data_IF_432959371464
#
_entry.id   IF_432959371464
#
_cell.length_a   1.000
_cell.length_b   1.000
_cell.length_c   1.000
_cell.angle_alpha   90.00
_cell.angle_beta   90.00
_cell.angle_gamma   90.00
#
_symmetry.space_group_name_H-M   'P 1'
#
loop_
_entity.id
_entity.type
_entity.pdbx_description
1 polymer ?
#
# COMPACT_ATOMS: atom_id res chain seq x y z
N UNK A 1 13.02 -4.02 -10.17
CA UNK A 1 11.35 -4.69 -9.74
C UNK A 1 10.34 -3.92 -10.09
N UNK A 2 9.63 -4.83 -10.89
CA UNK A 2 8.64 -3.85 -11.33
C UNK A 2 6.95 -3.25 -10.24
N UNK A 3 6.26 -2.40 -10.33
CA UNK A 3 5.26 -2.03 -9.73
C UNK A 3 4.44 -1.23 -10.14
N UNK A 4 3.58 -2.08 -10.36
CA UNK A 4 2.30 -1.30 -10.65
C UNK A 4 1.51 -0.22 -9.67
N UNK A 5 1.80 1.32 -9.81
CA UNK A 5 0.95 2.30 -9.33
C UNK A 5 0.16 3.03 -10.24
N UNK A 6 -1.00 2.92 -9.67
CA UNK A 6 -2.41 2.63 -10.41
C UNK A 6 -2.33 2.33 -11.91
N UNK A 7 -1.94 3.51 -12.83
CA UNK A 7 -1.78 3.06 -14.17
C UNK A 7 -0.75 2.96 -14.95
N UNK A 8 0.45 3.26 -13.87
CA UNK A 8 1.76 3.74 -14.39
C UNK A 8 2.56 2.43 -14.23
N UNK A 9 3.45 1.61 -14.71
CA UNK A 9 4.03 0.53 -14.44
C UNK A 9 5.63 1.32 -14.40
N UNK A 10 6.19 0.84 -12.66
CA UNK A 10 6.95 1.35 -12.26
C UNK A 10 8.40 0.52 -12.12
N UNK A 11 9.65 0.88 -12.46
CA UNK A 11 10.81 -0.15 -12.25
C UNK A 11 11.88 0.35 -11.16
N UNK A 12 11.29 -0.60 -10.21
CA UNK A 12 12.62 0.21 -8.82
C UNK A 12 13.34 -1.27 -8.49
N UNK A 13 14.75 -0.41 -8.39
CA UNK A 13 15.74 -1.25 -8.27
C UNK A 13 16.05 -0.70 -6.49
N UNK A 14 15.95 -1.92 -5.87
CA UNK A 14 16.31 -1.91 -4.79
C UNK A 14 15.94 -1.00 -3.52
N UNK A 15 14.07 -0.86 -3.49
CA UNK A 15 13.41 -0.16 -3.20
C UNK A 15 13.97 0.47 -1.74
N UNK A 16 14.44 -0.67 -0.96
CA UNK A 16 14.84 -0.15 0.58
C UNK A 16 15.85 0.91 0.92
N UNK A 17 16.95 0.55 -0.58
CA UNK A 17 18.18 1.75 -0.51
C UNK A 17 17.74 2.69 -1.25
N UNK A 18 16.94 3.02 -2.33
CA UNK A 18 15.86 4.00 -3.09
C UNK A 18 15.35 4.96 -1.59
N UNK A 19 14.71 4.20 -0.87
CA UNK A 19 13.71 5.01 0.28
C UNK A 19 14.99 5.42 0.97
N UNK A 20 16.19 4.96 1.56
CA UNK A 20 16.69 6.03 2.55
C UNK A 20 17.58 7.04 1.76
N UNK A 21 17.67 6.43 0.52
CA UNK A 21 18.35 7.98 -0.55
C UNK A 21 17.42 9.15 -0.12
N UNK A 22 16.20 8.87 -0.54
CA UNK A 22 14.94 9.87 -1.14
C UNK A 22 13.70 10.85 -0.30
N UNK A 23 13.63 9.71 1.25
CA UNK A 23 12.81 10.00 2.05
C UNK A 23 12.55 11.04 1.83
N UNK A 24 13.71 12.24 2.68
CA UNK A 24 12.86 13.65 2.50
C UNK A 24 12.46 14.01 1.79
N UNK A 25 13.04 14.25 0.57
CA UNK A 25 12.19 14.38 -0.31
C UNK A 25 11.05 13.71 -1.15
N UNK A 26 10.17 13.26 -0.25
CA UNK A 26 8.93 12.28 -0.69
C UNK A 26 8.05 12.80 0.52
N UNK A 27 8.72 13.50 1.18
CA UNK A 27 7.34 14.45 1.98
C UNK A 27 6.25 13.59 3.02
N UNK A 28 7.04 12.54 3.09
CA UNK A 28 6.07 11.45 3.97
C UNK A 28 6.56 11.40 5.27
N UNK A 29 7.22 12.38 6.12
CA UNK A 29 8.31 12.37 7.37
C UNK A 29 9.28 10.79 7.31
N UNK A 30 9.64 10.52 8.63
CA UNK A 30 10.01 9.71 8.28
C UNK A 30 10.20 7.94 8.50
N UNK A 31 10.09 7.32 7.48
CA UNK A 31 9.62 6.72 6.78
C UNK A 31 9.21 4.97 7.62
N UNK A 32 10.18 4.77 8.74
CA UNK A 32 10.27 4.07 9.84
C UNK A 32 9.44 3.84 10.85
N UNK A 33 8.98 5.09 10.81
CA UNK A 33 7.50 5.30 11.86
C UNK A 33 6.22 5.17 10.97
N UNK A 34 6.00 5.20 10.09
CA UNK A 34 5.28 4.69 9.86
C UNK A 34 4.88 2.94 9.70
N UNK A 35 2.78 3.06 10.30
CA UNK A 35 2.55 1.77 9.36
C UNK A 35 2.04 1.68 7.97
N UNK A 36 2.15 0.63 7.48
CA UNK A 36 1.71 0.03 6.62
C UNK A 36 0.29 0.65 5.76
N UNK A 37 -0.73 1.11 6.91
CA UNK A 37 -2.24 1.82 6.34
C UNK A 37 -1.76 3.32 6.03
N UNK A 38 -0.81 3.84 6.90
CA UNK A 38 -0.78 4.95 6.98
C UNK A 38 0.10 5.44 5.60
N UNK A 39 1.41 4.59 5.21
CA UNK A 39 1.97 4.53 3.73
C UNK A 39 0.60 4.59 3.03
N UNK A 40 -0.10 3.75 3.06
CA UNK A 40 -1.12 3.30 1.29
C UNK A 40 -1.85 5.00 1.85
N UNK A 41 -2.28 5.22 2.83
CA UNK A 41 -3.23 6.77 2.75
C UNK A 41 -2.01 8.21 2.09
N UNK A 42 -0.89 7.91 2.51
CA UNK A 42 -0.08 8.69 2.21
C UNK A 42 -0.45 8.93 0.62
N UNK A 43 0.20 7.73 0.03
CA UNK A 43 0.81 7.70 -1.54
C UNK A 43 -0.98 8.09 -2.36
N UNK A 44 -1.88 7.62 -1.45
CA UNK A 44 -3.12 7.52 -2.57
C UNK A 44 -3.72 8.97 -2.20
N UNK A 45 -3.53 10.20 -0.94
CA UNK A 45 -3.68 11.55 -0.82
C UNK A 45 -2.66 12.22 -2.26
N UNK A 46 -1.43 11.56 -2.26
CA UNK A 46 -0.60 12.33 -3.73
C UNK A 46 -1.28 11.98 -5.13
N UNK A 47 -1.57 10.81 -4.59
CA UNK A 47 -2.35 10.23 -6.26
C UNK A 47 -3.84 11.00 -6.47
N UNK A 48 -4.24 11.14 -5.62
CA UNK A 48 -5.72 12.14 -5.33
C UNK A 48 -5.03 13.42 -6.13
N UNK A 49 -4.26 14.13 -5.15
CA UNK A 49 -3.85 15.61 -5.88
C UNK A 49 -3.44 15.53 -7.29
N UNK A 50 -2.51 14.47 -7.67
CA UNK A 50 -2.14 14.75 -9.12
C UNK A 50 -3.23 14.45 -9.97
N UNK A 51 -4.48 14.08 -9.49
CA UNK A 51 -6.10 13.82 -10.28
C UNK A 51 -6.33 15.06 -10.60
N UNK A 52 -6.87 15.27 -9.25
CA UNK A 52 -7.60 16.37 -9.02
C UNK A 52 -6.67 17.90 -9.64
N UNK A 53 -5.43 17.76 -9.91
CA UNK A 53 -4.92 18.89 -10.33
C UNK A 53 -4.82 18.71 -12.27
N UNK A 54 -5.13 17.45 -12.43
CA UNK A 54 -4.54 17.21 -13.72
C UNK A 54 -3.10 16.86 -14.15
N UNK A 55 -2.52 16.75 -12.85
CA UNK A 55 -0.94 16.79 -13.88
C UNK A 55 -0.51 15.37 -13.45
N UNK A 56 1.12 15.01 -13.49
CA UNK A 56 1.19 13.76 -14.23
C UNK A 56 2.43 13.52 -12.99
N UNK A 57 2.19 12.69 -12.13
CA UNK A 57 3.32 12.55 -11.53
C UNK A 57 4.86 12.43 -12.58
N UNK A 58 5.74 12.81 -11.60
CA UNK A 58 7.37 12.79 -12.72
C UNK A 58 7.49 11.00 -12.24
N UNK A 59 8.41 10.30 -13.38
CA UNK A 59 8.66 9.46 -13.48
C UNK A 59 9.37 8.83 -11.98
N UNK A 60 10.59 10.22 -11.58
CA UNK A 60 11.26 10.01 -9.78
C UNK A 60 10.20 10.03 -9.12
N UNK A 61 9.57 10.69 -9.16
CA UNK A 61 8.34 10.64 -7.89
C UNK A 61 7.47 9.73 -7.79
N UNK A 62 7.61 8.57 -9.30
CA UNK A 62 6.59 7.79 -9.03
C UNK A 62 7.41 6.63 -9.19
N UNK A 63 8.62 6.76 -8.85
CA UNK A 63 9.55 5.47 -8.51
C UNK A 63 9.91 5.71 -6.76
N UNK A 64 9.90 7.09 -6.80
CA UNK A 64 9.76 7.24 -4.62
C UNK A 64 8.88 6.54 -4.36
N UNK A 65 7.47 7.09 -4.55
CA UNK A 65 6.22 6.68 -4.03
C UNK A 65 6.09 4.84 -4.16
N UNK A 66 6.87 3.99 -5.41
CA UNK A 66 6.68 3.23 -5.12
C UNK A 66 7.46 2.39 -4.62
N UNK A 67 8.94 2.65 -4.29
CA UNK A 67 9.86 2.58 -3.06
C UNK A 67 9.28 2.87 -1.78
N UNK A 68 8.30 3.64 -1.42
CA UNK A 68 7.98 3.97 -0.18
C UNK A 68 7.21 2.28 -0.08
N UNK A 69 6.00 2.11 -0.63
CA UNK A 69 4.95 1.42 -0.75
C UNK A 69 5.60 -0.31 -0.47
N UNK A 70 6.41 -0.21 -1.16
CA UNK A 70 6.94 -1.91 -1.33
C UNK A 70 7.94 -2.19 0.10
N UNK A 71 8.83 -1.30 0.31
CA UNK A 71 9.78 -1.10 1.30
C UNK A 71 8.92 -0.91 2.65
N UNK A 72 7.68 -0.60 2.92
CA UNK A 72 6.75 -0.47 4.25
C UNK A 72 5.64 -1.17 4.15
N UNK A 73 5.71 -2.13 3.26
CA UNK A 73 4.43 -2.84 2.98
C UNK A 73 4.74 -4.21 2.95
N UNK A 74 5.93 -4.69 2.15
CA UNK A 74 6.64 -5.91 1.68
C UNK A 74 5.41 -6.58 0.19
N UNK A 75 5.14 -5.46 -0.50
CA UNK A 75 4.61 -5.23 -1.43
C UNK A 75 5.64 -6.08 -2.50
N UNK A 76 5.29 -7.17 -3.46
CA UNK A 76 6.59 -7.58 -4.24
C UNK A 76 7.68 -8.01 -3.54
N UNK A 77 7.54 -8.37 -2.12
CA UNK A 77 8.61 -8.99 -1.64
C UNK A 77 8.54 -10.71 -1.87
N UNK A 78 9.83 -10.73 -1.89
CA UNK A 78 9.60 -12.22 -2.02
C UNK A 78 9.92 -13.06 -0.64
N UNK A 79 8.87 -13.99 -0.46
CA UNK A 79 8.89 -14.76 0.06
C UNK A 79 9.39 -16.43 0.14
N UNK A 80 9.96 -16.41 1.19
CA UNK A 80 10.92 -17.74 1.14
C UNK A 80 10.29 -18.64 1.73
N UNK A 81 9.71 -20.18 1.80
CA UNK A 81 9.64 -21.01 2.28
C UNK A 81 10.88 -22.15 2.64
N UNK A 82 11.01 -22.01 3.79
CA UNK A 82 12.04 -23.33 4.02
C UNK A 82 11.48 -24.63 3.79
N UNK A 83 12.19 -25.58 3.16
CA UNK A 83 11.49 -27.12 3.01
C UNK A 83 12.61 -27.98 4.04
N UNK A 84 11.31 -29.22 4.11
CA UNK A 84 12.05 -30.23 5.20
C UNK A 84 13.53 -30.56 4.90
N UNK A 85 13.82 -30.60 3.60
CA UNK A 85 15.50 -30.91 2.90
C UNK A 85 16.32 -29.96 3.22
N UNK A 86 16.24 -28.65 3.64
CA UNK A 86 16.81 -27.34 3.38
C UNK A 86 17.01 -26.52 2.41
N UNK A 87 16.36 -26.78 1.47
CA UNK A 87 16.06 -25.97 0.18
C UNK A 87 14.70 -24.79 0.66
N UNK A 88 15.05 -23.61 -0.35
CA UNK A 88 14.16 -22.50 -0.28
C UNK A 88 13.48 -22.60 -1.50
N UNK A 89 12.23 -22.45 -1.45
CA UNK A 89 10.99 -22.04 -2.34
C UNK A 89 10.27 -21.00 -2.64
N UNK A 90 10.48 -19.92 -3.73
CA UNK A 90 9.58 -18.78 -3.76
C UNK A 90 8.21 -19.08 -3.21
N UNK A 91 7.27 -18.50 -2.66
CA UNK A 91 6.08 -18.57 -2.51
C UNK A 91 5.26 -16.78 -3.05
N UNK A 92 4.41 -16.63 -3.48
CA UNK A 92 3.52 -15.56 -4.00
C UNK A 92 2.53 -15.71 -2.86
N UNK A 93 2.74 -15.04 -1.77
CA UNK A 93 2.19 -14.85 -0.46
C UNK A 93 0.79 -15.88 -0.19
N UNK A 94 1.04 -16.81 0.42
CA UNK A 94 -0.02 -17.53 1.24
C UNK A 94 -0.60 -16.61 2.21
N UNK A 95 -1.78 -15.75 2.38
CA UNK A 95 -2.24 -14.97 3.40
C UNK A 95 -2.90 -15.96 4.30
N UNK A 96 -2.47 -16.55 5.29
CA UNK A 96 -2.65 -17.49 6.56
C UNK A 96 -3.82 -17.00 6.73
N UNK A 97 -4.91 -18.45 6.53
CA UNK A 97 -6.24 -18.17 7.07
C UNK A 97 -6.80 -17.37 8.17
N UNK A 98 -6.15 -17.30 9.36
CA UNK A 98 -6.62 -16.54 10.04
C UNK A 98 -6.49 -14.81 10.06
N UNK A 99 -5.72 -14.74 8.97
CA UNK A 99 -5.23 -13.23 8.62
C UNK A 99 -6.89 -13.00 7.50
N UNK A 100 -7.13 -13.52 6.42
CA UNK A 100 -7.71 -13.47 5.99
C UNK A 100 -9.27 -13.49 6.82
N UNK A 101 -9.72 -14.19 7.61
CA UNK A 101 -10.72 -14.43 8.80
C UNK A 101 -10.83 -12.99 9.38
N UNK A 102 -9.59 -12.68 10.12
CA UNK A 102 -9.52 -11.39 10.61
C UNK A 102 -10.53 -9.89 9.66
N UNK A 103 -9.69 -10.12 8.63
CA UNK A 103 -9.91 -9.14 7.90
C UNK A 103 -11.12 -9.22 6.85
N UNK A 104 -11.94 -10.55 6.85
CA UNK A 104 -13.05 -10.54 6.49
C UNK A 104 -14.39 -9.85 7.63
N UNK A 105 -13.85 -10.01 9.04
CA UNK A 105 -14.93 -10.01 10.16
C UNK A 105 -14.51 -8.18 9.70
N UNK A 106 -13.16 -7.63 10.05
CA UNK A 106 -13.27 -5.88 9.83
C UNK A 106 -13.41 -5.15 8.70
N UNK A 107 -13.63 -6.28 7.81
CA UNK A 107 -14.76 -5.62 6.57
C UNK A 107 -16.00 -5.69 6.58
N UNK A 108 -16.87 -6.35 7.34
CA UNK A 108 -17.99 -6.54 7.55
C UNK A 108 -18.37 -5.50 8.47
N UNK A 109 -17.40 -5.22 9.82
CA UNK A 109 -17.75 -4.20 10.60
C UNK A 109 -17.73 -2.87 10.14
N UNK A 110 -17.19 -2.50 8.71
CA UNK A 110 -16.88 -1.43 8.50
C UNK A 110 -17.70 -1.09 6.87
N UNK A 111 -18.29 -2.10 6.63
CA UNK A 111 -19.59 -2.07 6.09
C UNK A 111 -21.05 -1.90 6.73
N UNK A 112 -21.26 -2.05 7.52
CA UNK A 112 -22.14 -1.99 8.42
C UNK A 112 -22.13 -0.59 9.08
N UNK A 113 -21.22 0.16 9.70
CA UNK A 113 -20.84 1.59 9.88
C UNK A 113 -21.35 2.47 8.72
N UNK A 114 -20.82 2.33 7.10
CA UNK A 114 -21.17 2.80 6.38
C UNK A 114 -22.68 3.05 6.18
N UNK A 115 -23.28 1.86 6.18
CA UNK A 115 -24.35 1.65 5.95
C UNK A 115 -25.29 2.34 7.07
N UNK A 116 -25.10 1.91 8.13
CA UNK A 116 -25.81 3.10 9.20
C UNK A 116 -25.96 4.84 9.16
N UNK A 117 -24.48 4.84 8.83
CA UNK A 117 -24.29 6.78 8.47
C UNK A 117 -25.19 6.92 6.58
N UNK A 118 -25.54 6.61 6.53
CA UNK A 118 -26.18 6.78 4.96
C UNK A 118 -27.47 6.70 5.05
N UNK A 119 -28.25 5.24 6.26
CA UNK A 119 -29.46 5.21 6.60
C UNK A 119 -29.87 6.36 7.42
N UNK A 120 -29.24 6.98 8.10
CA UNK A 120 -29.07 8.36 9.21
C UNK A 120 -29.20 9.57 8.12
N UNK A 121 -28.53 9.57 7.41
CA UNK A 121 -28.56 10.83 6.52
C UNK A 121 -29.93 11.19 5.50
N UNK A 122 -30.41 9.81 5.48
CA UNK A 122 -31.59 10.49 4.22
C UNK A 122 -32.48 9.88 5.62
N UNK A 123 -32.84 9.69 6.54
CA UNK A 123 -33.46 9.95 7.74
C UNK A 123 -34.07 11.41 8.31
N UNK A 124 -32.77 12.34 8.01
CA UNK A 124 -32.62 13.83 8.61
C UNK A 124 -32.95 14.75 6.98
N UNK A 125 -33.52 14.02 6.14
CA UNK A 125 -33.62 14.88 5.12
C UNK A 125 -35.14 15.24 4.92
N UNK A 126 -36.05 14.68 5.78
CA UNK A 126 -37.36 14.61 5.34
C UNK A 126 -38.08 14.81 6.72
#
# INVERSE_FOLDING_TARGET
MLFLLNDQIVNVALPEMHLERRWKMIGCGKPYGLRACEVVEFVQGRLEEVRVTRETLSDKEARDLAALIISRTGANSLILRHRSDGSSEPMLRLIPAPVLDVFARGSLAGQASVQSHDDQQAAAAH
#
